data_IF_107114095197
#
_entry.id   IF_107114095197
#
_cell.length_a   1.000
_cell.length_b   1.000
_cell.length_c   1.000
_cell.angle_alpha   90.00
_cell.angle_beta   90.00
_cell.angle_gamma   90.00
#
_symmetry.space_group_name_H-M   'P 1'
#
loop_
_entity.id
_entity.type
_entity.pdbx_description
1 polymer ?
#
# COMPACT_ATOMS: atom_id res chain seq x y z
N UNK A 1 -3.60 50.02 28.77
CA UNK A 1 -3.36 50.02 27.44
C UNK A 1 -2.97 48.74 27.19
N UNK A 2 -3.99 48.05 26.39
CA UNK A 2 -4.05 46.08 25.95
C UNK A 2 -4.47 46.56 24.67
N UNK A 3 -3.70 46.67 23.69
CA UNK A 3 -3.90 46.67 22.38
C UNK A 3 -2.33 45.80 21.05
N UNK A 4 -2.64 44.43 20.74
CA UNK A 4 -1.93 44.38 20.63
C UNK A 4 -1.33 42.60 20.15
N UNK A 5 -2.87 41.90 20.17
CA UNK A 5 -3.40 40.72 19.63
C UNK A 5 -3.98 40.71 18.13
N UNK A 6 -2.97 41.30 17.21
CA UNK A 6 -3.48 41.02 15.56
C UNK A 6 -3.85 39.58 15.64
N UNK A 7 -5.38 39.56 15.25
CA UNK A 7 -5.52 38.53 14.37
C UNK A 7 -4.89 38.13 13.14
N UNK A 8 -3.60 37.28 13.41
CA UNK A 8 -3.50 36.52 11.91
C UNK A 8 -4.27 35.57 11.53
N UNK A 9 -5.50 36.15 11.21
CA UNK A 9 -6.45 35.55 10.33
C UNK A 9 -5.68 35.40 9.14
N UNK A 10 -4.98 34.36 8.99
CA UNK A 10 -4.20 33.87 8.13
C UNK A 10 -5.01 32.74 7.22
N UNK A 11 -5.67 33.62 6.06
CA UNK A 11 -7.09 33.09 5.13
C UNK A 11 -6.04 32.01 4.13
N UNK A 12 -6.14 30.61 5.05
CA UNK A 12 -5.40 29.72 4.64
C UNK A 12 -5.64 29.55 3.40
N UNK A 13 -4.70 30.18 1.94
CA UNK A 13 -5.17 30.10 0.56
C UNK A 13 -4.67 28.52 0.46
N UNK A 14 -5.33 28.42 -0.87
CA UNK A 14 -5.94 26.66 -1.39
C UNK A 14 -4.66 26.46 -1.97
N UNK A 15 -3.33 26.57 -1.47
CA UNK A 15 -1.89 26.36 -1.67
C UNK A 15 -1.60 25.42 -0.07
N UNK A 16 -2.19 25.54 0.90
CA UNK A 16 -2.09 24.94 1.80
C UNK A 16 -2.80 23.52 1.95
N UNK A 17 -3.44 23.37 1.39
CA UNK A 17 -4.55 21.93 1.13
C UNK A 17 -4.12 21.01 0.01
N UNK A 18 -2.97 20.84 0.18
CA UNK A 18 -2.06 19.94 -1.24
C UNK A 18 -1.52 18.65 -0.11
N UNK A 19 -1.83 18.65 1.11
CA UNK A 19 -1.36 17.13 1.36
C UNK A 19 -1.97 16.12 0.97
N UNK A 20 -1.34 14.66 0.42
CA UNK A 20 -1.67 13.84 0.57
C UNK A 20 -1.41 12.74 1.93
N UNK A 21 -2.28 11.34 1.84
CA UNK A 21 -1.61 10.50 3.31
C UNK A 21 -1.74 9.26 2.41
N UNK A 22 -0.64 8.88 3.25
CA UNK A 22 -0.26 7.23 2.62
C UNK A 22 -0.60 6.41 3.63
N UNK A 23 -1.42 5.14 3.87
CA UNK A 23 -1.36 4.53 4.91
C UNK A 23 -1.42 2.71 4.23
N UNK A 24 -1.22 1.63 4.96
CA UNK A 24 -0.88 0.62 4.77
C UNK A 24 -0.86 -0.73 6.18
N UNK A 25 -1.54 -1.83 5.62
CA UNK A 25 -1.13 -2.37 7.19
C UNK A 25 -1.60 -3.78 6.11
N UNK A 26 -1.47 -4.12 5.24
CA UNK A 26 -2.27 -5.48 4.44
C UNK A 26 -1.09 -6.33 4.88
N UNK A 27 0.13 -6.43 5.20
CA UNK A 27 0.93 -7.64 5.19
C UNK A 27 1.42 -7.48 6.71
N UNK A 28 2.57 -7.36 7.03
CA UNK A 28 3.15 -7.77 8.46
C UNK A 28 4.01 -6.36 8.67
N UNK A 29 3.27 -5.40 8.18
CA UNK A 29 3.92 -4.20 8.37
C UNK A 29 2.84 -2.87 8.51
N UNK A 30 2.54 -1.83 9.25
CA UNK A 30 1.71 -0.91 9.62
C UNK A 30 2.72 0.33 8.81
N UNK A 31 2.12 1.26 8.23
CA UNK A 31 2.87 2.25 7.65
C UNK A 31 1.96 3.60 7.54
N UNK A 32 2.23 4.52 7.82
CA UNK A 32 1.90 5.80 7.14
C UNK A 32 2.93 6.98 6.66
N UNK A 33 2.47 7.58 5.71
CA UNK A 33 2.90 8.57 5.10
C UNK A 33 2.49 9.77 4.60
N UNK A 34 3.09 10.87 5.26
CA UNK A 34 2.09 12.06 5.07
C UNK A 34 3.55 13.06 3.67
N UNK A 35 2.55 13.22 2.47
CA UNK A 35 3.58 13.56 1.50
C UNK A 35 2.89 14.73 1.00
N UNK A 36 3.56 16.03 0.37
CA UNK A 36 3.20 17.33 -0.37
C UNK A 36 3.70 17.12 -1.78
N UNK A 37 3.41 17.15 -2.68
CA UNK A 37 3.94 17.33 -4.28
C UNK A 37 4.71 16.12 -4.16
N UNK A 38 4.74 15.24 -4.40
CA UNK A 38 5.51 13.86 -4.60
C UNK A 38 6.84 14.05 -2.94
N UNK A 39 6.29 14.86 -2.44
CA UNK A 39 7.93 15.02 -1.27
C UNK A 39 7.54 14.21 0.32
N UNK A 40 7.74 13.08 0.35
CA UNK A 40 7.92 12.98 1.90
C UNK A 40 8.02 14.27 3.00
N UNK A 41 6.87 14.06 3.66
CA UNK A 41 7.05 15.36 5.03
C UNK A 41 7.04 14.64 6.64
N UNK A 42 6.85 13.49 6.31
CA UNK A 42 6.36 12.36 7.72
C UNK A 42 6.13 10.82 6.99
N UNK A 43 6.80 9.86 7.27
CA UNK A 43 7.15 8.50 7.05
C UNK A 43 7.59 8.01 8.33
N UNK A 44 6.69 6.70 8.61
CA UNK A 44 6.73 5.50 9.92
C UNK A 44 6.43 4.80 9.05
N UNK A 45 7.55 3.29 9.48
CA UNK A 45 6.80 1.89 9.35
C UNK A 45 7.02 1.06 10.27
N UNK A 46 6.31 0.49 10.78
CA UNK A 46 6.66 -0.51 12.26
C UNK A 46 5.93 -1.68 11.76
N UNK A 47 7.10 -2.44 12.05
CA UNK A 47 6.71 -4.20 11.61
C UNK A 47 5.22 -4.51 12.98
N UNK A 48 4.70 -5.65 12.40
CA UNK A 48 3.22 -5.54 13.73
C UNK A 48 2.68 -6.87 12.70
N UNK A 49 2.98 -8.04 13.47
CA UNK A 49 2.55 -9.37 13.27
C UNK A 49 0.74 -9.54 13.50
N UNK A 50 0.76 -8.57 14.89
CA UNK A 50 -0.84 -8.78 15.56
C UNK A 50 -1.23 -7.59 15.93
N UNK A 51 -2.15 -7.20 16.01
CA UNK A 51 -2.77 -5.58 16.74
C UNK A 51 -2.55 -4.51 16.17
N UNK A 52 -2.28 -4.43 14.57
CA UNK A 52 -2.27 -3.65 13.55
C UNK A 52 -3.31 -2.17 14.07
N UNK A 53 -4.35 -2.19 14.59
CA UNK A 53 -5.11 -1.56 15.12
C UNK A 53 -4.53 -0.46 15.76
N UNK A 54 -4.32 -1.07 17.12
CA UNK A 54 -3.37 -0.23 18.26
C UNK A 54 -2.25 0.41 17.52
N UNK A 55 -1.37 -0.47 16.33
CA UNK A 55 -0.15 0.34 16.10
C UNK A 55 -0.19 1.21 15.34
N UNK A 56 -1.54 1.15 14.10
CA UNK A 56 -2.01 2.23 13.47
C UNK A 56 -2.89 3.20 13.80
N UNK A 57 -3.57 3.15 14.73
CA UNK A 57 -4.10 4.76 15.73
C UNK A 57 -3.02 5.54 16.27
N UNK A 58 -1.92 4.55 16.32
CA UNK A 58 -0.67 5.02 17.10
C UNK A 58 0.14 5.89 16.09
N UNK A 59 0.15 5.52 15.03
CA UNK A 59 0.82 5.98 14.18
C UNK A 59 0.42 7.34 13.63
N UNK A 60 -1.05 6.99 13.60
CA UNK A 60 -2.22 8.35 12.97
C UNK A 60 -1.68 9.18 13.81
N UNK A 61 -1.91 9.04 15.34
CA UNK A 61 -1.68 10.35 16.71
C UNK A 61 -0.16 10.76 16.36
N UNK A 62 0.90 9.88 16.24
CA UNK A 62 2.37 10.22 16.39
C UNK A 62 2.54 11.25 14.91
N UNK A 63 1.81 11.25 14.13
CA UNK A 63 1.34 11.84 12.45
C UNK A 63 0.53 13.23 12.83
N UNK A 64 0.02 13.25 13.29
CA UNK A 64 -0.80 14.83 13.70
C UNK A 64 -0.31 15.39 15.06
N UNK A 65 0.23 14.75 15.69
CA UNK A 65 1.14 15.63 17.49
C UNK A 65 2.04 15.91 16.56
N UNK A 66 3.03 15.43 15.82
CA UNK A 66 4.77 15.45 15.26
C UNK A 66 4.38 16.86 14.23
N UNK A 67 2.78 16.81 13.43
CA UNK A 67 2.99 17.66 11.70
C UNK A 67 2.01 18.55 11.81
N UNK A 68 1.17 18.89 13.27
CA UNK A 68 -0.23 19.74 13.25
C UNK A 68 -1.43 19.55 11.92
N UNK A 69 -1.16 18.25 11.62
CA UNK A 69 -2.30 17.89 10.10
C UNK A 69 -2.98 18.13 10.55
N UNK A 70 -4.48 18.67 9.67
CA UNK A 70 -5.43 18.28 9.88
C UNK A 70 -5.90 17.51 8.81
N UNK A 71 -7.30 16.95 8.93
CA UNK A 71 -7.99 15.90 8.07
C UNK A 71 -8.36 17.21 7.02
N UNK A 72 -9.09 17.96 7.16
CA UNK A 72 -9.17 19.65 6.10
C UNK A 72 -7.80 19.52 4.90
N UNK A 73 -6.54 19.62 5.66
CA UNK A 73 -5.00 19.84 4.57
C UNK A 73 -5.09 18.77 3.90
N UNK A 74 -5.96 17.53 3.53
CA UNK A 74 -5.49 16.28 2.96
C UNK A 74 -6.32 16.34 2.39
N UNK A 75 -6.22 16.44 0.65
CA UNK A 75 -6.51 16.10 -0.20
C UNK A 75 -6.70 14.51 -1.00
N UNK A 76 -5.99 14.04 -0.86
CA UNK A 76 -5.64 12.50 -0.96
C UNK A 76 -5.68 11.70 -0.13
N UNK A 77 -6.21 10.65 -0.31
CA UNK A 77 -5.49 9.36 0.85
C UNK A 77 -5.32 8.10 -0.23
N UNK A 78 -4.34 7.64 0.00
CA UNK A 78 -3.73 6.07 -0.82
C UNK A 78 -3.85 4.89 0.16
N UNK A 79 -4.49 4.16 -0.29
CA UNK A 79 -4.54 2.89 0.69
C UNK A 79 -4.65 1.57 -0.54
N UNK A 80 -4.62 0.78 0.26
CA UNK A 80 -4.49 -0.82 -0.20
C UNK A 80 -5.78 -1.46 -0.58
N UNK A 81 -6.43 -1.83 -1.23
CA UNK A 81 -7.78 -2.78 -1.25
C UNK A 81 -7.58 -4.29 -1.17
N UNK A 82 -6.64 -4.44 -0.84
CA UNK A 82 -5.97 -6.15 -0.98
C UNK A 82 -5.81 -6.76 -2.48
N UNK A 83 -5.63 -8.36 -2.71
CA UNK A 83 -5.85 -9.23 -1.19
C UNK A 83 -4.75 -8.76 0.10
N UNK A 84 -5.29 -9.01 0.94
CA UNK A 84 -4.53 -8.74 2.47
C UNK A 84 -5.42 -9.62 3.47
N UNK A 85 -4.66 -9.53 4.59
CA UNK A 85 -4.75 -9.62 5.79
C UNK A 85 -6.69 -9.29 6.09
N UNK A 86 -7.20 -10.60 6.41
CA UNK A 86 -8.52 -10.21 6.47
C UNK A 86 -9.19 -8.82 7.65
N UNK A 87 -8.69 -8.61 8.73
CA UNK A 87 -8.46 -7.68 9.73
C UNK A 87 -8.16 -6.94 9.14
N UNK A 88 -7.00 -7.05 9.01
CA UNK A 88 -5.76 -5.51 8.91
C UNK A 88 -6.19 -4.68 8.33
N UNK A 89 -6.64 -5.29 7.00
CA UNK A 89 -7.14 -4.13 5.68
C UNK A 89 -8.62 -3.38 6.55
N UNK A 90 -9.12 -4.32 6.73
CA UNK A 90 -10.19 -3.45 7.41
C UNK A 90 -10.32 -2.61 8.49
N UNK A 91 -9.36 -3.01 9.51
CA UNK A 91 -8.96 -1.83 10.24
C UNK A 91 -8.35 -0.38 9.82
N UNK A 92 -7.21 -0.63 8.67
CA UNK A 92 -6.70 0.40 8.04
C UNK A 92 -7.92 1.15 7.39
N UNK A 93 -9.29 0.89 6.43
CA UNK A 93 -10.61 1.57 5.68
C UNK A 93 -10.92 2.19 6.96
N UNK A 94 -11.23 1.17 8.06
CA UNK A 94 -12.08 2.36 9.16
C UNK A 94 -12.04 3.42 9.59
N UNK A 95 -9.94 3.20 10.32
CA UNK A 95 -9.46 4.46 10.91
C UNK A 95 -9.23 5.54 10.08
N UNK A 96 -9.43 5.80 8.77
CA UNK A 96 -9.50 6.46 7.29
C UNK A 96 -10.62 7.35 7.57
N UNK A 97 -11.50 6.29 7.24
CA UNK A 97 -13.12 6.50 7.16
C UNK A 97 -13.48 7.07 8.79
N UNK A 98 -12.91 6.33 9.58
CA UNK A 98 -13.08 8.03 10.90
C UNK A 98 -12.36 9.28 10.78
N UNK A 99 -11.29 9.11 10.54
CA UNK A 99 -10.40 10.58 10.49
C UNK A 99 -11.02 11.59 9.06
N UNK A 100 -11.79 10.73 8.40
CA UNK A 100 -12.13 11.68 7.42
C UNK A 100 -13.75 11.38 7.21
N UNK A 101 -14.43 11.62 8.77
CA UNK A 101 -15.88 11.33 8.53
C UNK A 101 -16.60 12.75 8.22
N UNK A 102 -15.94 13.79 8.53
CA UNK A 102 -16.41 15.64 8.43
C UNK A 102 -15.57 15.58 7.10
N UNK A 103 -14.75 15.25 6.71
CA UNK A 103 -14.04 15.94 5.06
C UNK A 103 -14.34 14.67 4.14
N UNK A 104 -14.50 15.88 2.96
CA UNK A 104 -14.31 14.73 1.80
C UNK A 104 -12.80 14.78 1.45
N UNK A 105 -12.43 13.75 1.28
CA UNK A 105 -10.99 13.25 0.61
C UNK A 105 -10.72 12.57 -0.74
N UNK A 106 -10.38 12.39 -1.57
CA UNK A 106 -10.10 11.75 -2.80
C UNK A 106 -9.34 10.71 -2.29
N UNK A 107 -9.84 9.48 -3.07
CA UNK A 107 -9.65 7.91 -2.25
C UNK A 107 -8.45 7.58 -4.09
N UNK A 108 -7.31 7.44 -3.70
CA UNK A 108 -6.55 6.62 -4.67
C UNK A 108 -6.43 4.87 -3.99
N UNK A 109 -6.92 4.10 -4.87
CA UNK A 109 -6.85 2.61 -4.19
C UNK A 109 -6.05 2.08 -5.19
N UNK A 110 -5.12 0.90 -4.49
CA UNK A 110 -4.16 0.18 -5.00
C UNK A 110 -4.32 -1.42 -4.76
N UNK A 111 -4.51 -2.28 -5.86
CA UNK A 111 -4.58 -3.52 -5.18
C UNK A 111 -3.07 -3.43 -4.44
N UNK A 112 -3.00 -5.17 -3.87
CA UNK A 112 -1.43 -5.36 -3.17
C UNK A 112 -0.46 -5.45 -4.55
N UNK A 113 -0.48 -6.12 -5.49
CA UNK A 113 0.12 -6.26 -6.24
C UNK A 113 0.46 -5.05 -7.21
N UNK A 114 -0.26 -3.82 -7.32
CA UNK A 114 0.15 -2.22 -7.75
C UNK A 114 1.16 -2.11 -6.33
N UNK A 115 0.58 -2.01 -5.66
CA UNK A 115 1.35 -1.79 -4.20
C UNK A 115 2.97 -2.08 -4.33
N UNK A 116 3.53 -2.94 -4.68
CA UNK A 116 4.26 -4.26 -4.93
C UNK A 116 5.00 -3.27 -5.65
N UNK A 117 4.39 -3.18 -6.87
CA UNK A 117 5.11 -2.60 -8.07
C UNK A 117 5.84 -0.95 -7.99
N UNK A 118 4.70 -0.38 -6.95
CA UNK A 118 5.12 0.80 -6.41
C UNK A 118 6.48 0.85 -6.21
N UNK A 119 6.68 0.05 -5.09
CA UNK A 119 8.06 0.03 -4.74
C UNK A 119 9.00 -0.48 -5.53
N UNK A 120 9.18 -0.65 -6.83
CA UNK A 120 10.74 -0.82 -7.74
C UNK A 120 10.97 0.87 -7.84
N UNK A 121 12.40 0.35 -7.99
CA UNK A 121 13.21 1.67 -8.11
C UNK A 121 13.67 1.99 -9.32
N UNK A 122 13.38 1.08 -10.42
CA UNK A 122 13.30 1.34 -11.80
C UNK A 122 11.89 0.82 -12.39
N UNK A 123 12.00 0.99 -13.58
CA UNK A 123 10.89 0.88 -14.65
C UNK A 123 11.31 -0.87 -15.05
N UNK A 124 10.87 -1.73 -14.95
CA UNK A 124 11.06 -3.52 -15.88
C UNK A 124 10.90 -3.02 -16.89
N UNK A 125 12.16 -3.87 -16.88
CA UNK A 125 12.09 -4.08 -18.68
C UNK A 125 11.11 -5.66 -18.95
N UNK A 126 11.02 -6.47 -18.29
CA UNK A 126 9.88 -7.55 -18.85
C UNK A 126 8.57 -7.72 -17.33
N UNK A 127 7.59 -8.06 -18.01
CA UNK A 127 6.33 -8.52 -17.17
C UNK A 127 6.96 -9.22 -15.39
N UNK A 128 6.38 -8.67 -14.61
CA UNK A 128 6.62 -9.40 -13.33
C UNK A 128 5.51 -9.99 -12.99
N UNK A 129 5.31 -11.43 -12.48
CA UNK A 129 5.07 -12.33 -11.87
C UNK A 129 4.93 -11.69 -10.06
N UNK A 130 4.10 -11.53 -9.60
CA UNK A 130 3.63 -10.71 -8.43
C UNK A 130 3.09 -11.95 -7.42
N UNK A 131 3.88 -12.45 -6.30
CA UNK A 131 3.27 -13.77 -5.36
C UNK A 131 3.02 -12.66 -4.19
N UNK A 132 1.67 -12.88 -3.87
CA UNK A 132 1.66 -12.93 -2.17
C UNK A 132 0.93 -13.77 -1.10
N UNK A 133 1.38 -13.91 -0.25
CA UNK A 133 1.20 -14.96 1.09
C UNK A 133 0.02 -13.89 2.01
N UNK A 134 -0.71 -14.45 1.96
CA UNK A 134 -1.78 -14.11 2.54
C UNK A 134 -2.41 -14.45 4.03
N UNK A 135 -1.03 -15.14 4.54
CA UNK A 135 -0.92 -16.30 5.68
C UNK A 135 -2.14 -17.31 5.82
N UNK A 136 -2.26 -17.99 4.22
CA UNK A 136 -3.35 -18.98 3.93
C UNK A 136 -2.54 -19.83 3.54
N UNK A 137 -2.60 -21.06 3.17
CA UNK A 137 -2.27 -22.40 2.61
C UNK A 137 -1.90 -21.96 1.20
N UNK A 138 -2.30 -21.07 0.05
CA UNK A 138 -2.08 -20.92 -1.40
C UNK A 138 -1.47 -19.36 -1.28
N UNK A 139 -0.88 -19.48 -2.29
CA UNK A 139 -0.19 -17.72 -2.98
C UNK A 139 -1.29 -17.06 -3.85
N UNK A 140 -1.53 -15.87 -3.75
CA UNK A 140 -2.43 -15.45 -4.57
C UNK A 140 -1.45 -14.75 -5.67
N UNK A 141 -1.43 -14.81 -6.66
CA UNK A 141 -0.82 -14.22 -8.25
C UNK A 141 -1.23 -13.67 -8.82
N UNK A 142 0.50 -12.95 -9.60
CA UNK A 142 -0.77 -11.86 -10.78
C UNK A 142 0.19 -11.25 -11.56
N UNK A 143 0.04 -11.32 -12.50
CA UNK A 143 1.10 -10.43 -13.62
C UNK A 143 0.68 -9.24 -13.72
N UNK A 144 1.57 -8.76 -13.81
CA UNK A 144 1.68 -7.04 -14.32
C UNK A 144 2.47 -6.97 -15.37
N UNK A 145 2.27 -6.08 -16.45
CA UNK A 145 2.80 -5.30 -17.55
C UNK A 145 4.14 -4.46 -17.14
N UNK A 146 5.03 -3.95 -17.87
CA UNK A 146 5.85 -3.23 -17.63
C UNK A 146 5.86 -1.92 -17.07
N UNK A 147 4.41 -1.63 -17.72
CA UNK A 147 3.29 -0.31 -17.14
C UNK A 147 3.34 -0.15 -15.71
N UNK A 148 2.75 -1.46 -15.20
CA UNK A 148 2.12 -1.45 -13.49
C UNK A 148 0.83 -1.97 -14.04
N UNK A 149 0.18 -2.61 -15.44
CA UNK A 149 -1.04 -2.45 -15.20
C UNK A 149 -1.33 -4.14 -14.95
N UNK A 150 -2.75 -4.65 -14.20
CA UNK A 150 -2.40 -6.15 -14.33
C UNK A 150 -3.31 -7.01 -15.13
N UNK A 151 -2.80 -7.65 -16.01
CA UNK A 151 -3.00 -8.84 -16.89
C UNK A 151 -3.38 -9.88 -16.63
N UNK A 152 -4.78 -10.54 -16.82
CA UNK A 152 -5.87 -11.37 -16.72
C UNK A 152 -5.92 -11.28 -14.95
N UNK A 153 -7.03 -12.13 -14.77
CA UNK A 153 -7.18 -12.65 -13.37
C UNK A 153 -6.26 -13.17 -12.52
N UNK A 154 -6.56 -12.41 -11.12
CA UNK A 154 -5.65 -12.90 -9.89
C UNK A 154 -6.04 -14.27 -9.70
N UNK A 155 -4.89 -15.33 -9.84
CA UNK A 155 -4.87 -17.04 -9.47
C UNK A 155 -4.92 -17.21 -8.12
N UNK A 156 -5.31 -17.93 -7.31
CA UNK A 156 -4.69 -18.20 -6.22
C UNK A 156 -4.18 -20.28 -6.36
N UNK A 157 -2.88 -19.96 -6.29
CA UNK A 157 -2.25 -21.64 -6.30
C UNK A 157 -1.69 -21.99 -5.05
N UNK A 158 -1.65 -23.47 -5.57
CA UNK A 158 -1.26 -24.09 -4.31
C UNK A 158 0.60 -24.21 -4.54
N UNK A 159 1.58 -24.42 -3.56
CA UNK A 159 3.09 -24.69 -3.82
C UNK A 159 2.97 -26.00 -4.69
N UNK A 160 2.60 -26.38 -5.55
CA UNK A 160 2.59 -27.43 -6.75
C UNK A 160 3.69 -27.58 -8.22
N UNK A 161 3.83 -28.17 -8.75
CA UNK A 161 4.57 -28.47 -10.11
C UNK A 161 3.69 -27.03 -10.73
N UNK A 162 2.54 -27.06 -10.88
CA UNK A 162 2.11 -25.95 -11.89
C UNK A 162 2.62 -24.73 -11.39
N UNK A 163 2.62 -24.20 -10.33
CA UNK A 163 3.10 -23.40 -10.10
C UNK A 163 4.81 -22.78 -10.21
N UNK A 164 5.36 -23.88 -10.20
CA UNK A 164 6.97 -24.43 -10.45
C UNK A 164 6.85 -23.88 -12.15
N UNK A 165 6.09 -24.56 -13.20
CA UNK A 165 6.17 -24.08 -14.28
C UNK A 165 6.12 -22.88 -14.63
N UNK A 166 5.01 -22.13 -14.23
CA UNK A 166 4.60 -20.53 -14.42
C UNK A 166 5.47 -19.93 -13.52
N UNK A 167 6.64 -20.18 -12.72
CA UNK A 167 7.84 -19.80 -12.24
C UNK A 167 8.94 -19.90 -13.62
N UNK A 168 8.92 -21.52 -13.78
CA UNK A 168 10.04 -20.88 -14.76
C UNK A 168 10.21 -20.67 -15.86
N UNK A 169 9.07 -19.61 -16.32
CA UNK A 169 8.30 -18.35 -17.43
C UNK A 169 9.57 -17.61 -17.67
N UNK A 170 9.67 -16.94 -18.40
CA UNK A 170 10.62 -15.01 -18.34
C UNK A 170 9.96 -14.36 -17.97
N UNK A 171 9.76 -14.13 -16.56
CA UNK A 171 9.33 -13.12 -15.58
C UNK A 171 10.31 -12.92 -14.64
N UNK A 172 9.94 -11.41 -14.55
CA UNK A 172 10.28 -11.14 -12.65
C UNK A 172 9.35 -11.32 -11.91
N UNK A 173 10.17 -11.33 -10.31
CA UNK A 173 9.20 -12.29 -9.69
C UNK A 173 9.41 -11.11 -8.58
N UNK A 174 7.93 -10.66 -8.10
CA UNK A 174 8.07 -9.87 -6.45
C UNK A 174 7.24 -10.23 -5.61
N UNK A 175 7.47 -10.04 -4.35
CA UNK A 175 6.32 -10.29 -3.46
C UNK A 175 6.66 -10.82 -2.29
N UNK A 176 5.77 -11.26 -0.82
CA UNK A 176 6.22 -11.50 0.30
C UNK A 176 6.31 -13.24 0.20
N UNK A 177 5.46 -13.56 -1.02
CA UNK A 177 5.16 -15.23 -1.04
C UNK A 177 6.53 -16.00 -1.60
N UNK A 178 7.23 -15.23 -2.04
CA UNK A 178 8.68 -15.77 -2.58
C UNK A 178 9.28 -16.22 -1.21
N UNK A 179 9.15 -16.08 -0.50
CA UNK A 179 9.53 -16.84 0.98
C UNK A 179 9.65 -17.69 1.50
N UNK A 180 7.98 -18.43 0.87
CA UNK A 180 7.56 -19.65 1.52
C UNK A 180 8.17 -20.94 0.22
N UNK A 181 8.73 -20.32 -0.97
CA UNK A 181 9.21 -21.41 -1.56
C UNK A 181 11.11 -21.48 -1.12
N UNK A 182 10.82 -21.07 -0.30
CA UNK A 182 12.82 -21.38 -0.11
C UNK A 182 13.00 -22.57 0.61
N UNK A 183 12.05 -23.76 0.58
CA UNK A 183 12.29 -25.32 0.71
C UNK A 183 12.14 -25.70 -0.67
N UNK A 184 11.99 -25.40 -1.69
CA UNK A 184 11.93 -25.93 -3.13
C UNK A 184 13.25 -25.99 -3.45
N UNK A 185 13.57 -27.07 -4.07
CA UNK A 185 14.63 -27.29 -5.26
C UNK A 185 14.93 -26.08 -5.90
N UNK A 186 14.04 -25.23 -6.64
CA UNK A 186 13.85 -24.85 -8.00
C UNK A 186 14.44 -22.85 -7.12
N UNK A 187 14.47 -23.45 -5.65
CA UNK A 187 14.61 -21.95 -5.52
C UNK A 187 15.79 -20.70 -5.32
N UNK A 188 16.93 -21.15 -5.43
CA UNK A 188 17.93 -20.97 -5.80
C UNK A 188 17.61 -19.90 -7.62
N UNK A 189 17.18 -20.83 -8.22
CA UNK A 189 17.06 -19.94 -9.55
C UNK A 189 15.53 -19.33 -9.58
N UNK A 190 14.00 -19.04 -8.82
CA UNK A 190 13.47 -18.24 -8.48
C UNK A 190 13.76 -16.87 -7.97
N UNK A 191 15.05 -17.03 -7.03
CA UNK A 191 15.81 -15.76 -6.66
C UNK A 191 16.09 -15.32 -7.20
N UNK A 192 17.18 -15.67 -8.17
CA UNK A 192 18.27 -15.29 -9.32
C UNK A 192 17.30 -14.04 -10.06
N UNK A 193 15.69 -14.37 -10.35
CA UNK A 193 14.74 -13.71 -10.78
C UNK A 193 13.86 -12.58 -9.90
N UNK A 194 14.48 -12.93 -8.82
CA UNK A 194 13.08 -11.98 -7.72
C UNK A 194 13.98 -10.65 -7.74
N UNK A 195 13.10 -9.64 -7.89
CA UNK A 195 13.23 -7.88 -7.62
C UNK A 195 13.28 -7.55 -6.07
N UNK A 196 13.58 -7.13 -5.26
CA UNK A 196 13.86 -6.66 -3.66
C UNK A 196 12.68 -6.16 -3.59
N UNK A 197 11.78 -6.24 -3.98
CA UNK A 197 10.28 -5.54 -3.21
C UNK A 197 9.86 -6.70 -2.15
N UNK A 198 10.19 -6.63 -0.99
CA UNK A 198 9.88 -7.82 -0.26
C UNK A 198 8.75 -7.49 0.83
N UNK A 199 8.69 -6.23 1.09
CA UNK A 199 7.89 -5.06 2.30
C UNK A 199 7.29 -4.48 1.66
N UNK A 200 5.84 -3.91 2.03
CA UNK A 200 4.93 -2.99 1.68
C UNK A 200 5.12 -1.75 2.72
N UNK A 201 5.15 -0.65 2.10
CA UNK A 201 5.52 0.75 2.46
C UNK A 201 4.36 1.94 2.03
N UNK A 202 3.95 2.69 3.06
CA UNK A 202 3.02 3.33 2.71
C UNK A 202 3.87 4.64 1.53
N UNK A 203 4.98 4.85 2.05
CA UNK A 203 5.84 5.58 0.61
C UNK A 203 6.08 5.38 -0.50
N UNK A 204 5.72 3.97 -0.98
CA UNK A 204 5.66 3.80 -2.34
C UNK A 204 4.55 4.31 -2.85
N UNK A 205 3.25 4.81 -2.23
CA UNK A 205 2.38 5.67 -3.27
C UNK A 205 3.20 6.86 -3.42
N UNK A 206 4.15 7.58 -3.06
CA UNK A 206 4.75 8.62 -3.90
C UNK A 206 5.90 8.24 -5.05
N UNK A 207 5.47 7.12 -6.09
CA UNK A 207 5.74 6.81 -7.30
C UNK A 207 5.45 7.49 -7.93
N UNK A 208 6.13 7.93 -8.88
CA UNK A 208 6.40 9.13 -10.25
C UNK A 208 6.37 8.77 -11.12
N UNK A 209 6.45 7.39 -11.42
CA UNK A 209 6.27 6.69 -12.58
C UNK A 209 4.80 5.68 -12.77
N UNK A 210 4.45 6.01 -12.07
CA UNK A 210 2.43 5.16 -11.98
C UNK A 210 1.81 6.50 -11.16
N UNK A 211 0.75 6.28 -11.92
CA UNK A 211 0.17 7.73 -11.51
C UNK A 211 -1.96 7.20 -11.88
N UNK A 212 -2.44 7.03 -10.60
CA UNK A 212 -3.69 6.14 -10.78
C UNK A 212 -5.06 7.79 -10.61
N UNK A 213 -6.06 7.23 -11.04
CA UNK A 213 -7.05 7.89 -10.90
C UNK A 213 -8.19 7.93 -9.54
N UNK A 214 -8.36 8.75 -8.61
CA UNK A 214 -8.81 8.70 -7.99
C UNK A 214 -10.36 9.15 -7.72
N UNK A 215 -10.86 8.72 -7.04
CA UNK A 215 -12.69 8.91 -6.37
C UNK A 215 -13.38 9.06 -4.71
N UNK A 216 -13.85 9.43 -4.68
CA UNK A 216 -14.32 10.01 -3.32
C UNK A 216 -14.89 8.57 -2.77
N UNK A 217 -15.07 7.68 -3.25
CA UNK A 217 -15.76 6.18 -2.62
C UNK A 217 -14.80 5.54 -2.08
N UNK A 218 -14.71 5.09 -0.81
CA UNK A 218 -13.81 3.29 -0.38
C UNK A 218 -14.25 2.50 -0.99
N UNK A 219 -12.78 2.24 -1.52
CA UNK A 219 -12.80 1.20 -2.38
C UNK A 219 -13.71 -0.69 -1.61
N UNK A 220 -14.22 -1.48 -2.18
CA UNK A 220 -14.44 -2.50 -2.02
C UNK A 220 -13.32 -3.33 -1.61
N UNK A 221 -13.12 -3.90 -0.84
CA UNK A 221 -11.77 -4.86 -0.20
C UNK A 221 -12.18 -6.31 -0.76
N UNK A 222 -11.32 -6.70 -1.59
CA UNK A 222 -10.64 -7.68 -2.31
C UNK A 222 -10.33 -8.83 -1.76
N UNK A 223 -10.71 -9.83 -1.71
CA UNK A 223 -10.38 -10.94 -0.95
C UNK A 223 -9.98 -11.94 -1.77
N UNK A 224 -8.87 -12.55 -1.51
CA UNK A 224 -8.05 -13.48 -2.64
C UNK A 224 -9.08 -15.01 -2.35
N UNK A 225 -10.09 -15.48 -1.59
CA UNK A 225 -10.81 -16.36 -1.41
C UNK A 225 -12.32 -15.74 -1.43
N UNK A 226 -13.00 -16.58 -1.88
CA UNK A 226 -14.59 -16.33 -1.19
C UNK A 226 -15.11 -16.53 0.44
N UNK A 227 -15.84 -15.31 0.82
CA UNK A 227 -16.07 -15.83 2.40
C UNK A 227 -17.02 -17.10 1.90
N UNK A 228 -16.24 -18.05 2.96
CA UNK A 228 -17.69 -19.22 3.05
C UNK A 228 -19.10 -18.70 3.67
#
# INVERSE_FOLDING_TARGET
MLTGITKLNIKMTNKMKNFEIGIDSSLSYCSITLFKNEKIIWDKTVKSEFGHEKVLSKLLADLVKKTKIKAEYIKKLHLNKGPARFTAIRNCHSLMKGFFISHKVEIVSYSIFEHFFLGLKKKPTKSILCLVDTNRRDLAIQKIDTSGKLVGKTKTLKINSDLIELLSQDYYLIGNGIEKLKDISEFKFIKSKTLSVTKLKSNYFVNKYYKKKSNYKFPKIIYPYSPL
#
